data_IF_428196899036
#
_entry.id   IF_428196899036
#
_cell.length_a   1.000
_cell.length_b   1.000
_cell.length_c   1.000
_cell.angle_alpha   90.00
_cell.angle_beta   90.00
_cell.angle_gamma   90.00
#
_symmetry.space_group_name_H-M   'P 1'
#
loop_
_entity.id
_entity.type
_entity.pdbx_description
1 polymer ?
#
# COMPACT_ATOMS: atom_id res chain seq x y z
N UNK A 1 0.52 -0.73 -6.78
CA UNK A 1 1.10 -1.02 -5.32
C UNK A 1 0.51 -0.93 -4.28
N UNK A 2 1.16 -1.76 -3.21
CA UNK A 2 0.55 -1.58 -2.16
C UNK A 2 1.58 -1.25 -1.01
N UNK A 3 0.82 -0.43 -0.21
CA UNK A 3 1.59 0.36 0.59
C UNK A 3 1.32 0.78 1.93
N UNK A 4 1.71 0.57 3.09
CA UNK A 4 1.43 1.71 4.61
C UNK A 4 2.60 2.54 5.06
N UNK A 5 2.65 2.61 5.86
CA UNK A 5 3.81 3.77 6.44
C UNK A 5 4.14 3.29 7.97
N UNK A 6 5.67 3.42 8.22
CA UNK A 6 5.53 2.87 9.60
C UNK A 6 5.30 4.89 10.19
N UNK A 7 4.51 4.22 10.83
CA UNK A 7 4.17 5.36 12.13
C UNK A 7 5.27 6.23 12.88
N UNK A 8 6.00 5.92 12.91
CA UNK A 8 7.09 6.49 13.34
C UNK A 8 8.40 7.42 12.36
N UNK A 9 8.17 7.22 11.43
CA UNK A 9 8.67 8.26 10.57
C UNK A 9 8.42 9.53 10.32
N UNK A 10 9.06 10.24 9.83
CA UNK A 10 9.00 11.88 9.48
C UNK A 10 7.51 12.02 8.85
N UNK A 11 6.87 12.79 8.92
CA UNK A 11 5.74 13.43 7.64
C UNK A 11 6.41 13.46 6.58
N UNK A 12 7.06 14.22 5.89
CA UNK A 12 7.82 14.49 5.30
C UNK A 12 8.32 13.53 4.55
N UNK A 13 8.71 12.28 5.30
CA UNK A 13 9.32 11.07 4.53
C UNK A 13 8.25 9.94 4.06
N UNK A 14 6.76 10.31 4.97
CA UNK A 14 5.58 9.72 4.57
C UNK A 14 5.06 10.01 3.49
N UNK A 15 5.03 10.99 3.30
CA UNK A 15 4.62 12.04 2.15
C UNK A 15 5.38 11.90 0.99
N UNK A 16 6.69 11.79 0.94
CA UNK A 16 7.73 11.49 0.10
C UNK A 16 7.59 10.33 -0.45
N UNK A 17 7.12 9.29 0.26
CA UNK A 17 7.34 7.60 -0.26
C UNK A 17 6.23 7.53 -1.08
N UNK A 18 4.82 8.07 -1.10
CA UNK A 18 4.04 8.26 -1.82
C UNK A 18 3.93 9.38 -3.02
N UNK A 19 4.56 10.31 -2.75
CA UNK A 19 4.86 11.35 -3.92
C UNK A 19 5.67 10.62 -5.00
N UNK A 20 6.62 9.76 -4.72
CA UNK A 20 7.24 8.55 -5.48
C UNK A 20 6.87 7.74 -6.42
N UNK A 21 5.92 7.21 -5.56
CA UNK A 21 5.05 5.97 -6.29
C UNK A 21 4.31 6.49 -7.25
N UNK A 22 3.32 7.80 -6.61
CA UNK A 22 2.42 8.27 -7.60
C UNK A 22 3.16 8.94 -9.14
N UNK A 23 3.91 8.74 -9.35
CA UNK A 23 4.66 9.20 -10.45
C UNK A 23 4.85 7.80 -11.58
N UNK A 24 5.38 6.67 -10.38
CA UNK A 24 5.76 5.01 -11.19
C UNK A 24 4.46 4.33 -11.14
N UNK A 25 3.59 4.31 -10.39
CA UNK A 25 2.39 3.29 -10.66
C UNK A 25 1.21 4.03 -10.97
N UNK A 26 0.29 3.12 -11.91
CA UNK A 26 -1.00 3.39 -12.37
C UNK A 26 -2.12 3.67 -10.98
N UNK A 27 -2.08 2.47 -10.14
CA UNK A 27 -2.66 2.10 -9.14
C UNK A 27 -1.89 2.08 -7.57
N UNK A 28 -2.66 2.46 -6.94
CA UNK A 28 -2.00 2.49 -5.20
C UNK A 28 -3.46 2.13 -4.38
N UNK A 29 -2.79 1.25 -3.42
CA UNK A 29 -3.36 0.53 -2.84
C UNK A 29 -2.49 0.69 -1.47
N UNK A 30 -3.83 2.15 -0.35
CA UNK A 30 -3.10 2.63 0.84
C UNK A 30 -3.60 1.60 2.39
N UNK A 31 -3.28 1.02 2.85
CA UNK A 31 -3.52 0.17 3.88
C UNK A 31 -2.74 1.01 5.20
N UNK A 32 -3.94 0.44 6.00
CA UNK A 32 -3.66 0.66 7.36
C UNK A 32 -4.60 -0.66 8.10
N UNK A 33 -3.07 -0.72 9.31
CA UNK A 33 -3.13 -2.20 10.43
C UNK A 33 -2.78 -1.16 11.50
N UNK A 34 -2.81 -2.43 12.51
CA UNK A 34 -2.43 -1.84 13.82
C UNK A 34 -0.98 -1.41 14.41
N UNK A 35 -0.24 -1.34 13.28
CA UNK A 35 1.34 -1.00 13.58
C UNK A 35 1.32 0.98 13.51
N UNK A 36 0.68 1.16 14.08
CA UNK A 36 0.65 2.92 13.97
C UNK A 36 1.51 3.99 14.98
N UNK A 37 2.32 2.93 15.54
CA UNK A 37 3.81 3.42 16.26
C UNK A 37 3.84 5.05 16.95
N UNK A 38 2.93 5.06 17.36
CA UNK A 38 2.54 6.61 18.29
C UNK A 38 1.92 7.87 17.60
N UNK A 39 1.42 7.30 16.27
CA UNK A 39 0.01 8.06 15.57
C UNK A 39 -1.29 7.48 15.63
N UNK A 40 -2.30 8.48 15.58
CA UNK A 40 -3.93 7.92 15.34
C UNK A 40 -3.90 7.22 14.20
N UNK A 41 -5.33 6.45 14.48
CA UNK A 41 -5.95 5.69 13.53
C UNK A 41 -6.38 6.56 12.26
N UNK A 42 -6.05 6.16 11.62
CA UNK A 42 -6.36 7.30 9.60
C UNK A 42 -4.77 7.92 9.84
N UNK A 43 -3.99 7.89 10.69
CA UNK A 43 -3.35 9.64 10.63
C UNK A 43 -1.90 9.44 9.24
N UNK A 44 -1.29 7.75 9.39
CA UNK A 44 -0.63 7.46 8.60
C UNK A 44 -1.12 7.15 6.69
N UNK A 45 -2.62 6.91 7.02
CA UNK A 45 -3.14 7.09 5.60
C UNK A 45 -3.20 8.35 5.09
N UNK A 46 -3.84 9.45 6.02
CA UNK A 46 -3.77 10.84 5.29
C UNK A 46 -2.34 11.31 5.15
N UNK A 47 -1.14 10.89 5.36
CA UNK A 47 -0.27 11.58 4.89
C UNK A 47 0.05 10.94 3.58
N UNK A 48 -0.09 9.43 3.81
CA UNK A 48 0.10 8.73 2.04
C UNK A 48 -0.96 9.29 1.26
N UNK A 49 -1.49 9.36 1.61
CA UNK A 49 -2.83 10.39 0.99
C UNK A 49 -2.01 11.43 0.13
N UNK A 50 -1.96 12.52 1.76
CA UNK A 50 -1.35 13.90 0.77
C UNK A 50 -0.16 13.89 0.12
N UNK A 51 0.90 13.19 -0.04
CA UNK A 51 1.76 12.55 -1.14
C UNK A 51 1.47 12.13 -2.63
N UNK A 52 0.29 11.75 -2.54
CA UNK A 52 -0.20 11.08 -3.99
C UNK A 52 -0.90 12.73 -4.57
N UNK A 53 -0.97 13.83 -3.64
CA UNK A 53 -2.48 14.70 -4.97
C UNK A 53 -1.21 15.51 -5.87
N UNK A 54 -0.20 15.14 -5.90
CA UNK A 54 0.61 15.75 -7.23
C UNK A 54 0.84 14.81 -8.55
N UNK A 55 0.12 13.24 -8.01
CA UNK A 55 0.67 12.19 -8.80
C UNK A 55 0.43 12.17 -9.93
N UNK A 56 1.30 12.02 -10.95
CA UNK A 56 1.42 11.91 -12.18
C UNK A 56 1.03 10.96 -13.11
N UNK A 57 0.90 10.06 -12.68
CA UNK A 57 0.73 8.66 -13.40
C UNK A 57 -0.44 8.01 -12.49
N UNK A 58 -0.20 8.15 -10.79
CA UNK A 58 -1.40 7.01 -10.30
C UNK A 58 -3.01 7.97 -10.58
N UNK A 59 -3.70 6.82 -11.52
CA UNK A 59 -5.11 7.07 -11.28
C UNK A 59 -6.27 6.65 -10.42
N UNK A 60 -6.12 5.40 -9.98
CA UNK A 60 -6.95 5.07 -8.98
C UNK A 60 -5.91 4.85 -7.14
N UNK A 61 -7.01 5.36 -6.25
CA UNK A 61 -6.09 5.09 -5.05
C UNK A 61 -7.21 4.58 -4.54
N UNK A 62 -6.91 3.54 -3.34
CA UNK A 62 -8.15 2.84 -2.77
C UNK A 62 -7.39 2.89 -1.30
N UNK A 63 -8.51 2.96 -0.23
CA UNK A 63 -7.69 3.07 1.00
C UNK A 63 -8.29 1.95 1.73
N UNK A 64 -7.68 0.73 2.23
CA UNK A 64 -7.96 -0.61 2.84
C UNK A 64 -7.69 -0.69 4.25
N UNK A 65 -8.69 -1.37 5.15
CA UNK A 65 -8.03 -1.77 6.58
C UNK A 65 -7.91 -3.45 6.28
N UNK A 66 -6.36 -3.45 6.81
CA UNK A 66 -5.89 -5.06 7.03
C UNK A 66 -5.29 -5.40 5.97
N UNK A 67 -3.59 -5.44 6.19
CA UNK A 67 -2.86 -5.79 5.01
C UNK A 67 -3.06 -6.77 4.42
N UNK A 68 -3.85 -8.12 4.35
CA UNK A 68 -3.88 -9.13 3.72
C UNK A 68 -4.99 -9.03 2.65
N UNK A 69 -6.09 -7.70 3.06
CA UNK A 69 -7.12 -7.89 2.07
C UNK A 69 -6.84 -6.43 0.93
N UNK A 70 -5.76 -5.73 1.68
CA UNK A 70 -5.05 -5.01 0.36
C UNK A 70 -4.41 -6.07 -0.66
N UNK A 71 -3.59 -6.87 -0.26
CA UNK A 71 -3.02 -7.43 -1.02
C UNK A 71 -3.82 -8.46 -1.58
N UNK A 72 -5.00 -9.51 -1.38
CA UNK A 72 -6.58 -9.66 -2.59
C UNK A 72 -6.55 -9.46 -3.30
N UNK A 73 -7.10 -7.69 -2.73
CA UNK A 73 -7.71 -6.83 -3.94
C UNK A 73 -6.43 -6.71 -5.06
N UNK A 74 -5.10 -5.92 -4.39
CA UNK A 74 -4.22 -6.09 -5.96
C UNK A 74 -4.14 -7.57 -6.35
N UNK A 75 -4.09 -8.62 -6.09
CA UNK A 75 -4.04 -9.91 -6.54
C UNK A 75 -5.17 -10.28 -7.59
N UNK A 76 -6.26 -10.14 -7.55
CA UNK A 76 -7.46 -9.41 -8.16
C UNK A 76 -7.83 -8.85 -9.09
N UNK A 77 -6.76 -7.81 -9.16
CA UNK A 77 -6.78 -6.76 -9.90
C UNK A 77 -6.00 -6.62 -11.06
N UNK A 78 -4.70 -7.35 -10.83
CA UNK A 78 -3.38 -8.04 -11.77
C UNK A 78 -3.92 -8.78 -13.01
N UNK A 79 -4.11 -8.33 -14.33
CA UNK A 79 -3.62 -8.99 -15.53
C UNK A 79 -2.78 -9.27 -15.91
N UNK A 80 -2.36 -10.38 -16.85
CA UNK A 80 -1.27 -10.70 -17.94
C UNK A 80 -0.29 -9.59 -17.82
N UNK A 81 1.19 -9.56 -17.44
CA UNK A 81 1.87 -8.37 -17.69
C UNK A 81 2.38 -7.27 -17.19
N UNK A 82 1.04 -7.10 -15.89
CA UNK A 82 0.85 -6.33 -15.07
C UNK A 82 2.23 -6.67 -13.92
N UNK A 83 2.39 -5.71 -13.11
CA UNK A 83 3.67 -5.54 -12.17
C UNK A 83 3.05 -5.34 -11.14
N UNK A 84 3.14 -5.85 -9.98
CA UNK A 84 2.27 -5.46 -8.72
C UNK A 84 3.85 -5.61 -7.35
N UNK A 85 4.00 -4.02 -7.33
CA UNK A 85 4.78 -3.65 -6.15
C UNK A 85 3.86 -3.95 -4.49
N UNK A 86 3.98 -4.80 -3.78
CA UNK A 86 3.65 -4.97 -2.14
C UNK A 86 4.58 -4.86 -1.37
N UNK A 87 4.68 -3.47 -0.31
CA UNK A 87 5.00 -3.16 1.00
C UNK A 87 4.58 -3.34 2.00
N UNK A 88 5.11 -4.37 2.36
CA UNK A 88 4.79 -5.40 3.50
C UNK A 88 5.10 -5.43 5.07
N UNK A 89 4.52 -5.39 6.10
CA UNK A 89 4.90 -5.42 7.54
C UNK A 89 5.39 -6.52 8.16
N UNK A 90 4.02 -7.47 7.98
CA UNK A 90 4.55 -8.87 8.46
C UNK A 90 5.05 -9.80 7.87
N UNK A 91 5.81 -9.67 7.20
CA UNK A 91 7.20 -10.80 6.00
C UNK A 91 6.76 -11.79 5.85
N UNK A 92 6.88 -12.84 7.06
CA UNK A 92 6.51 -14.02 6.75
C UNK A 92 4.95 -14.59 6.58
N UNK A 93 4.00 -13.85 7.30
CA UNK A 93 2.99 -14.05 7.17
C UNK A 93 1.85 -13.60 5.75
N UNK A 94 2.82 -12.65 5.10
CA UNK A 94 1.90 -11.69 3.93
C UNK A 94 2.86 -12.46 2.96
N UNK A 95 3.81 -13.01 3.07
CA UNK A 95 4.42 -14.02 1.82
C UNK A 95 3.85 -15.94 1.96
N UNK A 96 3.44 -16.08 3.44
CA UNK A 96 2.52 -17.23 3.19
C UNK A 96 1.72 -16.93 2.70
N UNK A 97 0.66 -15.77 2.81
CA UNK A 97 -0.78 -15.40 1.95
C UNK A 97 -0.75 -15.32 0.67
N UNK A 98 0.69 -14.34 0.21
CA UNK A 98 0.48 -14.48 -1.02
C UNK A 98 0.84 -15.99 -1.48
N UNK A 99 1.43 -16.90 -1.36
CA UNK A 99 1.63 -18.36 -1.87
C UNK A 99 0.37 -19.04 -1.83
N UNK A 100 -0.84 -19.17 -0.75
CA UNK A 100 -1.71 -19.92 -1.25
C UNK A 100 -2.83 -18.94 -1.98
N UNK A 101 -2.51 -17.16 -2.27
CA UNK A 101 -3.30 -17.16 -2.95
C UNK A 101 -3.16 -17.19 -4.66
N UNK A 102 -2.13 -18.04 -4.80
CA UNK A 102 -1.30 -18.15 -6.24
C UNK A 102 -1.34 -19.64 -6.26
N UNK A 103 -1.54 -20.24 -5.31
CA UNK A 103 -2.07 -21.62 -5.67
C UNK A 103 -3.71 -21.72 -5.95
N UNK A 104 -4.46 -21.24 -5.62
CA UNK A 104 -5.99 -21.19 -5.18
C UNK A 104 -6.17 -20.17 -7.10
N UNK A 105 -5.56 -19.99 -8.18
CA UNK A 105 -5.76 -19.27 -9.07
C UNK A 105 -5.20 -20.21 -10.06
#
# INVERSE_FOLDING_TARGET
VVISGAGDRRDEDIRQQTAILGSAFDEVLLYEDQCQRGRADGEVIALLREGLAGATRTKVVDEIRGEFLAIDMALERLRPGDLCLILIDQVEEALAHIQQRIEEG
#
